data_IF_489727126424
#
_entry.id   IF_489727126424
#
_cell.length_a   1.000
_cell.length_b   1.000
_cell.length_c   1.000
_cell.angle_alpha   90.00
_cell.angle_beta   90.00
_cell.angle_gamma   90.00
#
_symmetry.space_group_name_H-M   'P 1'
#
loop_
_entity.id
_entity.type
_entity.pdbx_description
1 polymer ?
#
# COMPACT_ATOMS: atom_id res chain seq x y z
N UNK A 1 12.56 -6.46 5.93
CA UNK A 1 11.34 -6.18 5.64
C UNK A 1 10.58 -4.87 6.06
N UNK A 2 10.80 -4.30 7.24
CA UNK A 2 10.05 -3.26 7.87
C UNK A 2 10.90 -2.23 7.62
N UNK A 3 12.25 -2.27 7.97
CA UNK A 3 12.87 -0.94 6.97
C UNK A 3 12.50 -0.73 5.38
N UNK A 4 12.18 -1.50 4.90
CA UNK A 4 11.63 -1.52 3.08
C UNK A 4 9.82 -0.92 3.59
N UNK A 5 9.17 -0.86 4.43
CA UNK A 5 7.62 -0.24 4.74
C UNK A 5 8.10 1.18 5.46
N UNK A 6 9.11 1.26 6.31
CA UNK A 6 9.15 2.26 7.07
C UNK A 6 9.57 3.03 5.49
N UNK A 7 10.49 2.74 4.65
CA UNK A 7 10.50 3.72 3.51
C UNK A 7 9.12 4.05 3.04
N UNK A 8 7.95 3.71 2.42
CA UNK A 8 7.04 3.66 1.61
C UNK A 8 6.15 4.73 2.89
N UNK A 9 6.18 4.17 4.12
CA UNK A 9 4.98 4.90 5.37
C UNK A 9 6.05 6.73 5.56
N UNK A 10 7.03 6.64 5.30
CA UNK A 10 7.76 7.80 5.94
C UNK A 10 7.40 9.32 4.85
N UNK A 11 7.00 8.53 3.49
CA UNK A 11 6.86 9.48 2.37
C UNK A 11 5.54 9.50 2.03
N UNK A 12 4.86 8.52 2.90
CA UNK A 12 3.12 9.28 3.31
C UNK A 12 3.12 9.80 4.46
N UNK A 13 4.17 9.84 5.22
CA UNK A 13 3.53 10.82 6.50
C UNK A 13 4.13 12.29 6.31
N UNK A 14 5.63 12.08 6.19
CA UNK A 14 6.14 13.49 5.83
C UNK A 14 6.07 14.18 4.63
N UNK A 15 5.53 13.75 3.66
CA UNK A 15 5.41 14.43 2.53
C UNK A 15 3.81 14.90 1.93
N UNK A 16 3.21 13.89 2.01
CA UNK A 16 1.80 13.35 1.65
C UNK A 16 0.62 14.04 2.32
N UNK A 17 1.14 13.42 3.87
CA UNK A 17 -0.04 14.13 5.02
C UNK A 17 0.15 15.30 5.05
N UNK A 18 1.65 16.22 5.05
CA UNK A 18 2.03 17.48 5.17
C UNK A 18 0.98 18.86 3.98
N UNK A 19 1.56 17.88 2.86
CA UNK A 19 0.77 18.46 1.31
C UNK A 19 -0.64 18.71 1.76
N UNK A 20 -1.17 17.81 2.15
CA UNK A 20 -2.75 17.58 2.38
C UNK A 20 -3.38 18.77 3.21
N UNK A 21 -2.73 18.57 4.98
CA UNK A 21 -3.01 19.56 5.34
C UNK A 21 -2.61 21.06 5.32
N UNK A 22 -1.53 21.42 4.94
CA UNK A 22 -1.32 22.83 4.00
C UNK A 22 -1.84 23.59 2.94
N UNK A 23 -2.30 22.14 1.99
CA UNK A 23 -2.93 23.14 0.55
C UNK A 23 -3.89 22.83 0.87
N UNK A 24 -4.72 21.95 1.53
CA UNK A 24 -5.94 21.56 1.21
C UNK A 24 -7.24 21.60 2.86
N UNK A 25 -6.37 21.34 3.70
CA UNK A 25 -6.49 21.29 5.21
C UNK A 25 -7.33 19.83 5.73
N UNK A 26 -6.89 18.72 4.56
CA UNK A 26 -7.59 17.44 4.97
C UNK A 26 -6.18 16.53 4.36
N UNK A 27 -6.05 15.40 5.45
CA UNK A 27 -5.92 13.99 5.16
C UNK A 27 -6.56 13.11 5.55
N UNK A 28 -6.03 11.84 4.67
CA UNK A 28 -7.10 10.66 5.76
C UNK A 28 -6.11 10.01 7.34
N UNK A 29 -7.27 10.57 7.82
CA UNK A 29 -6.61 9.72 8.99
C UNK A 29 -6.37 8.19 9.39
N UNK A 30 -5.25 7.75 9.84
CA UNK A 30 -4.52 6.63 9.56
C UNK A 30 -4.86 5.68 11.05
N UNK A 31 -5.93 6.41 11.62
CA UNK A 31 -6.49 5.34 12.75
C UNK A 31 -5.95 5.76 14.02
N UNK A 32 -4.47 6.20 13.76
CA UNK A 32 -3.53 6.56 15.23
C UNK A 32 -3.09 8.05 15.21
N UNK A 33 -2.28 8.24 16.85
CA UNK A 33 -1.21 9.40 16.70
C UNK A 33 -1.75 10.62 16.23
N UNK A 34 -3.53 11.10 16.21
CA UNK A 34 -4.35 12.08 16.16
C UNK A 34 -5.04 12.38 17.09
N UNK A 35 -5.48 14.00 17.40
CA UNK A 35 -6.24 14.65 18.10
C UNK A 35 -7.83 14.46 17.71
N UNK A 36 -8.57 14.69 18.36
CA UNK A 36 -10.14 15.02 17.71
C UNK A 36 -10.87 16.17 18.58
N UNK A 37 -11.33 17.04 17.86
CA UNK A 37 -12.36 17.70 18.46
C UNK A 37 -13.98 17.02 18.81
N UNK A 38 -14.36 16.66 19.79
CA UNK A 38 -15.64 16.22 20.28
C UNK A 38 -16.72 16.43 19.38
N UNK A 39 -16.36 17.61 19.25
CA UNK A 39 -17.36 18.99 18.28
C UNK A 39 -17.44 18.03 16.39
N UNK A 40 -16.45 17.64 16.26
CA UNK A 40 -15.73 17.20 14.92
C UNK A 40 -16.37 16.10 14.66
N UNK A 41 -16.32 14.70 15.87
CA UNK A 41 -16.40 13.64 15.79
C UNK A 41 -18.05 14.05 15.81
N UNK A 42 -19.07 14.22 16.66
CA UNK A 42 -20.41 14.72 16.70
C UNK A 42 -21.02 15.42 15.47
N UNK A 43 -20.60 17.03 15.04
CA UNK A 43 -21.05 17.01 13.54
C UNK A 43 -20.86 15.98 12.50
N UNK A 44 -20.14 14.84 12.39
CA UNK A 44 -19.60 14.18 11.44
C UNK A 44 -20.31 12.88 11.55
N UNK A 45 -21.32 12.92 12.39
CA UNK A 45 -22.19 11.87 13.18
C UNK A 45 -21.69 10.46 13.18
N UNK A 46 -20.60 10.96 14.67
CA UNK A 46 -19.53 9.66 14.92
C UNK A 46 -18.99 8.77 14.39
N UNK A 47 -18.68 7.89 14.78
CA UNK A 47 -17.71 6.76 14.46
C UNK A 47 -19.10 5.88 13.05
N UNK A 48 -18.36 5.18 12.15
CA UNK A 48 -19.27 4.72 11.03
C UNK A 48 -18.80 3.25 10.75
N UNK A 49 -19.24 1.88 11.03
CA UNK A 49 -18.60 0.73 10.15
C UNK A 49 -18.77 0.15 9.15
N UNK A 50 -19.34 1.07 8.28
CA UNK A 50 -19.61 0.69 6.65
C UNK A 50 -18.45 -0.25 6.24
N UNK A 51 -17.20 0.11 6.71
CA UNK A 51 -16.09 -0.14 5.93
C UNK A 51 -14.62 -0.18 6.90
N UNK A 52 -13.43 -1.21 6.70
CA UNK A 52 -12.63 -1.09 7.14
C UNK A 52 -11.81 -0.36 7.43
N UNK A 53 -12.19 0.95 6.90
CA UNK A 53 -11.56 2.32 7.15
C UNK A 53 -12.22 3.35 7.66
N UNK A 54 -12.71 3.03 8.65
CA UNK A 54 -13.87 3.58 9.80
C UNK A 54 -13.48 5.09 10.22
N UNK A 55 -11.97 5.42 10.59
CA UNK A 55 -10.84 6.69 10.57
C UNK A 55 -11.22 7.31 9.43
N UNK A 56 -10.66 6.44 8.46
CA UNK A 56 -10.91 7.54 7.09
C UNK A 56 -12.13 8.11 6.70
N UNK A 57 -13.22 7.02 6.79
CA UNK A 57 -14.48 7.29 6.64
C UNK A 57 -15.06 8.89 7.73
N UNK A 58 -14.49 8.72 8.98
CA UNK A 58 -14.74 9.89 9.96
C UNK A 58 -13.79 10.77 9.27
N UNK A 59 -12.63 11.02 9.03
CA UNK A 59 -11.83 12.08 8.38
C UNK A 59 -12.21 13.11 7.14
N UNK A 60 -13.38 12.21 6.00
CA UNK A 60 -14.14 12.68 4.66
C UNK A 60 -15.39 13.57 5.52
N UNK A 61 -15.91 12.78 5.66
CA UNK A 61 -17.17 12.95 6.33
C UNK A 61 -16.78 14.24 7.20
N UNK A 62 -16.14 14.38 8.12
CA UNK A 62 -15.72 15.60 9.25
C UNK A 62 -14.75 16.95 7.92
N UNK A 63 -14.17 16.84 7.30
CA UNK A 63 -14.34 17.50 5.95
C UNK A 63 -14.76 18.29 5.12
N UNK A 64 -16.09 17.00 4.87
CA UNK A 64 -16.91 17.75 3.94
C UNK A 64 -18.06 18.59 5.23
N UNK A 65 -17.76 18.74 6.51
CA UNK A 65 -18.66 19.56 7.31
C UNK A 65 -17.34 20.87 7.22
N UNK A 66 -16.22 20.80 6.90
CA UNK A 66 -15.13 22.35 7.04
C UNK A 66 -14.43 22.04 8.12
N UNK A 67 -14.59 20.72 8.94
CA UNK A 67 -13.43 20.62 9.43
C UNK A 67 -11.90 20.77 8.77
N UNK A 68 -11.11 21.70 9.60
CA UNK A 68 -9.59 21.45 9.11
C UNK A 68 -8.86 20.86 9.48
N UNK A 69 -8.19 19.66 8.87
CA UNK A 69 -6.72 19.00 9.64
C UNK A 69 -5.35 19.48 9.52
N UNK A 70 -4.72 19.21 10.70
CA UNK A 70 -3.44 20.25 10.51
C UNK A 70 -2.70 18.87 10.95
N UNK A 71 -1.68 18.78 10.30
CA UNK A 71 -0.55 18.05 10.32
C UNK A 71 0.76 18.71 11.32
N UNK A 72 1.20 17.93 12.12
CA UNK A 72 1.89 18.32 12.99
C UNK A 72 3.98 17.18 13.01
N UNK A 73 3.94 17.89 12.29
CA UNK A 73 5.51 16.85 11.94
C UNK A 73 6.59 16.91 12.84
N UNK A 74 6.22 17.90 13.82
CA UNK A 74 7.75 17.76 14.74
C UNK A 74 7.32 17.33 15.82
N UNK A 75 5.85 16.36 16.12
CA UNK A 75 5.66 15.30 16.96
C UNK A 75 5.84 14.22 16.43
N UNK A 76 6.67 13.19 17.16
CA UNK A 76 6.86 11.97 16.68
C UNK A 76 6.09 10.91 17.68
N UNK A 77 4.97 10.23 17.24
CA UNK A 77 5.32 9.14 18.03
C UNK A 77 6.08 7.72 17.11
N UNK A 78 5.89 6.74 18.45
CA UNK A 78 6.60 5.20 17.92
C UNK A 78 5.54 4.57 17.46
N UNK A 79 5.67 3.54 16.35
CA UNK A 79 4.44 2.68 15.73
C UNK A 79 5.52 1.76 15.83
N UNK A 80 4.66 0.39 15.50
CA UNK A 80 5.09 -0.62 15.70
C UNK A 80 4.68 -1.23 13.82
N UNK A 81 5.28 -1.92 13.12
CA UNK A 81 5.35 -2.35 11.96
C UNK A 81 4.97 -3.81 12.48
N UNK A 82 4.54 -4.06 11.13
CA UNK A 82 3.95 -6.03 10.95
C UNK A 82 5.33 -6.47 10.82
N UNK A 83 5.64 -7.46 11.73
CA UNK A 83 6.89 -8.30 12.08
C UNK A 83 6.97 -9.50 11.00
N UNK A 84 5.68 -10.11 10.57
CA UNK A 84 5.69 -11.00 9.28
C UNK A 84 5.09 -10.61 8.38
N UNK A 85 5.56 -11.25 7.05
CA UNK A 85 4.90 -10.93 5.64
C UNK A 85 3.40 -10.95 5.44
N UNK A 86 2.64 -12.32 6.09
CA UNK A 86 1.75 -12.42 6.02
C UNK A 86 0.58 -11.39 6.75
N UNK A 87 1.13 -10.38 8.11
CA UNK A 87 0.21 -9.91 8.99
C UNK A 87 0.64 -8.26 7.60
N UNK A 88 1.74 -7.99 7.45
CA UNK A 88 1.72 -7.41 6.06
C UNK A 88 0.73 -7.36 5.04
N UNK A 89 0.52 -8.09 4.74
CA UNK A 89 -0.15 -8.59 3.30
C UNK A 89 -1.49 -8.25 4.00
N UNK A 90 -2.48 -8.68 4.75
CA UNK A 90 -3.73 -8.70 6.03
C UNK A 90 -3.69 -7.05 5.93
N UNK A 91 -2.38 -6.00 6.52
CA UNK A 91 -2.52 -4.95 6.65
C UNK A 91 -2.82 -3.90 5.42
N UNK A 92 -1.80 -4.35 3.67
CA UNK A 92 -1.91 -4.09 3.05
C UNK A 92 -3.39 -4.06 1.98
N UNK A 93 -3.83 -5.40 2.20
CA UNK A 93 -5.58 -5.51 2.04
C UNK A 93 -6.45 -4.45 2.38
N UNK A 94 -6.44 -4.66 3.58
CA UNK A 94 -7.26 -3.58 4.27
C UNK A 94 -7.13 -1.85 4.07
N UNK A 95 -5.71 -1.64 3.73
CA UNK A 95 -5.51 -0.37 3.56
C UNK A 95 -5.92 0.07 2.02
N UNK A 96 -5.65 -1.28 0.94
CA UNK A 96 -6.59 -0.55 -0.13
C UNK A 96 -7.82 -0.80 -0.96
N UNK A 97 -8.18 -2.24 -0.34
CA UNK A 97 -9.87 -2.56 -0.23
C UNK A 97 -10.53 -1.59 0.89
N UNK A 98 -10.53 -0.93 1.59
CA UNK A 98 -10.94 -0.13 2.71
C UNK A 98 -11.63 1.27 1.68
N UNK A 99 -10.36 1.96 1.42
CA UNK A 99 -10.52 2.93 1.24
C UNK A 99 -11.21 2.98 -0.36
N UNK A 100 -10.84 1.67 -1.17
CA UNK A 100 -11.63 2.10 -2.72
C UNK A 100 -13.10 1.93 -2.28
N UNK A 101 -13.33 0.73 -1.50
CA UNK A 101 -15.01 0.43 -1.00
C UNK A 101 -15.44 1.88 -0.63
N UNK A 102 -14.85 2.84 0.47
CA UNK A 102 -14.96 3.82 0.82
C UNK A 102 -15.05 4.79 -0.24
N UNK A 103 -14.67 5.28 -1.13
CA UNK A 103 -15.05 5.93 -2.39
C UNK A 103 -16.29 5.18 -3.41
N UNK A 104 -16.15 4.56 -3.07
CA UNK A 104 -17.69 4.10 -3.91
C UNK A 104 -18.96 4.41 -3.19
N UNK A 105 -18.58 4.06 -2.05
CA UNK A 105 -19.90 4.78 -1.03
C UNK A 105 -20.30 6.29 -0.47
N UNK A 106 -18.99 7.05 -0.79
CA UNK A 106 -18.95 8.84 -0.08
C UNK A 106 -18.98 8.88 -1.86
N UNK A 107 -18.87 8.97 -2.55
CA UNK A 107 -18.36 9.35 -4.18
C UNK A 107 -20.08 10.50 -4.55
N UNK A 108 -21.19 10.01 -3.98
CA UNK A 108 -22.37 10.73 -3.98
C UNK A 108 -22.57 11.67 -3.24
N UNK A 109 -22.41 11.32 -1.83
CA UNK A 109 -22.20 11.84 -0.60
C UNK A 109 -21.55 13.00 -1.04
N UNK A 110 -20.07 13.17 -1.37
CA UNK A 110 -19.18 14.06 -1.95
C UNK A 110 -19.71 15.52 -2.84
N UNK A 111 -20.02 14.43 -3.76
CA UNK A 111 -20.78 15.29 -5.15
C UNK A 111 -21.83 16.04 -4.73
N UNK A 112 -22.92 16.18 -4.46
CA UNK A 112 -23.72 16.42 -3.14
C UNK A 112 -23.81 17.52 -2.28
N UNK A 113 -22.44 17.05 -1.40
CA UNK A 113 -22.60 18.23 -0.34
C UNK A 113 -22.17 19.50 -0.52
N UNK A 114 -23.12 20.57 -0.29
CA UNK A 114 -23.00 21.67 -0.38
C UNK A 114 -22.35 22.92 0.48
N UNK A 115 -21.76 22.52 1.49
CA UNK A 115 -20.87 22.96 2.48
C UNK A 115 -19.69 23.32 1.87
N UNK A 116 -18.68 22.14 1.27
CA UNK A 116 -17.49 22.43 0.60
C UNK A 116 -17.18 23.21 -0.74
N UNK A 117 -16.20 23.62 -0.92
CA UNK A 117 -16.22 24.43 -2.45
C UNK A 117 -15.98 23.18 -3.33
N UNK A 118 -16.33 23.32 -4.81
CA UNK A 118 -15.85 22.48 -6.32
C UNK A 118 -14.43 21.98 -6.02
N UNK A 119 -13.31 23.13 -5.96
CA UNK A 119 -12.39 22.63 -5.42
C UNK A 119 -12.07 21.34 -4.45
N UNK A 120 -12.45 21.83 -3.51
CA UNK A 120 -12.16 20.78 -1.99
C UNK A 120 -13.02 19.18 -2.70
N UNK A 121 -13.98 19.28 -3.09
CA UNK A 121 -14.47 18.33 -4.14
C UNK A 121 -13.95 17.36 -4.80
N UNK A 122 -13.00 18.19 -5.55
CA UNK A 122 -12.33 17.61 -6.78
C UNK A 122 -11.24 17.11 -6.26
N UNK A 123 -10.46 17.99 -5.23
CA UNK A 123 -9.69 17.25 -4.49
C UNK A 123 -9.64 16.00 -3.93
N UNK A 124 -10.60 15.68 -3.15
CA UNK A 124 -11.27 14.34 -2.19
C UNK A 124 -11.31 13.40 -3.35
N UNK A 125 -12.01 13.74 -4.67
CA UNK A 125 -12.56 12.53 -5.60
C UNK A 125 -11.28 12.14 -6.72
N UNK A 126 -10.93 13.19 -6.96
CA UNK A 126 -9.88 12.90 -7.97
C UNK A 126 -8.37 12.62 -7.35
N UNK A 127 -7.86 13.66 -6.66
CA UNK A 127 -6.29 13.01 -6.01
C UNK A 127 -6.37 12.18 -4.53
N UNK A 128 -6.99 12.47 -3.87
CA UNK A 128 -7.31 11.25 -2.59
C UNK A 128 -8.03 10.34 -3.24
N UNK A 129 -9.10 10.00 -3.52
CA UNK A 129 -9.57 8.69 -3.82
C UNK A 129 -9.14 7.78 -5.15
N UNK A 130 -9.49 8.92 -6.11
CA UNK A 130 -8.84 8.07 -7.54
C UNK A 130 -7.28 7.92 -8.06
N UNK A 131 -6.93 8.60 -8.16
CA UNK A 131 -5.26 8.76 -8.39
C UNK A 131 -4.97 8.06 -7.46
N UNK A 132 -4.79 8.64 -5.79
CA UNK A 132 -4.17 7.80 -4.67
C UNK A 132 -4.17 6.24 -4.40
N UNK A 133 -5.69 6.08 -4.63
CA UNK A 133 -5.81 5.06 -3.40
C UNK A 133 -6.46 4.20 -4.41
N UNK A 134 -6.77 3.93 -6.14
CA UNK A 134 -7.15 3.32 -6.90
C UNK A 134 -6.03 3.19 -7.90
N UNK A 135 -5.88 4.50 -8.77
CA UNK A 135 -4.95 4.11 -9.81
C UNK A 135 -3.62 4.25 -9.71
N UNK A 136 -2.93 4.78 -8.52
CA UNK A 136 -1.66 4.50 -8.13
C UNK A 136 -1.15 2.94 -7.95
N UNK A 137 -2.16 2.32 -7.36
CA UNK A 137 -1.70 0.40 -7.56
C UNK A 137 -2.09 -0.03 -8.56
N UNK A 138 -3.12 0.89 -8.93
CA UNK A 138 -3.20 -0.44 -10.28
C UNK A 138 -2.29 -0.41 -11.51
N UNK A 139 -1.73 1.01 -11.80
CA UNK A 139 -0.84 1.28 -12.63
C UNK A 139 0.86 0.80 -12.62
N UNK A 140 1.03 1.01 -11.10
CA UNK A 140 2.17 0.27 -10.95
C UNK A 140 2.38 -1.07 -11.08
N UNK A 141 1.16 -1.79 -10.58
CA UNK A 141 1.54 -3.27 -10.80
C UNK A 141 0.94 -3.50 -12.30
N UNK A 142 0.20 -2.88 -13.29
CA UNK A 142 0.04 -3.52 -14.31
C UNK A 142 1.53 -2.88 -15.50
N UNK A 143 2.21 -1.83 -15.50
CA UNK A 143 3.04 -1.26 -15.63
C UNK A 143 3.83 -2.24 -15.84
N UNK A 144 4.54 -2.13 -14.39
CA UNK A 144 6.02 -3.28 -14.33
C UNK A 144 5.96 -4.33 -14.56
N UNK A 145 4.47 -5.22 -13.99
CA UNK A 145 4.78 -6.75 -14.08
C UNK A 145 3.61 -7.31 -14.68
N UNK A 146 3.08 -6.55 -16.12
CA UNK A 146 2.15 -6.97 -17.02
C UNK A 146 2.77 -6.27 -18.30
N UNK A 147 2.73 -5.39 -18.67
CA UNK A 147 3.06 -4.34 -19.63
C UNK A 147 4.56 -4.15 -20.34
N UNK A 148 5.40 -3.34 -19.21
CA UNK A 148 6.69 -3.96 -19.72
C UNK A 148 7.17 -5.16 -20.03
N UNK A 149 6.74 -6.23 -18.95
CA UNK A 149 7.22 -7.70 -19.87
C UNK A 149 6.71 -8.43 -20.50
N UNK A 150 5.40 -7.83 -21.14
CA UNK A 150 4.92 -8.14 -22.22
C UNK A 150 5.80 -7.49 -23.62
N UNK A 151 5.98 -6.08 -23.33
CA UNK A 151 6.88 -5.56 -24.76
C UNK A 151 8.06 -6.53 -25.20
N UNK A 152 8.81 -7.05 -24.01
CA UNK A 152 9.82 -7.86 -24.79
C UNK A 152 9.67 -9.18 -25.73
N UNK A 153 8.12 -9.44 -25.85
CA UNK A 153 7.78 -10.50 -26.68
C UNK A 153 6.85 -9.69 -27.79
N UNK A 154 7.04 -8.64 -28.00
CA UNK A 154 6.47 -7.36 -29.26
C UNK A 154 7.58 -6.52 -29.84
N UNK A 155 8.23 -7.18 -30.76
CA UNK A 155 9.70 -6.40 -30.62
C UNK A 155 9.40 -5.19 -31.39
N UNK A 156 8.22 -4.63 -31.80
CA UNK A 156 7.63 -3.57 -32.39
C UNK A 156 7.45 -2.63 -31.63
N UNK A 157 7.19 -3.05 -30.40
CA UNK A 157 6.96 -1.52 -29.37
C UNK A 157 7.82 -1.38 -28.21
N UNK A 158 8.03 0.23 -28.74
CA UNK A 158 8.96 0.94 -28.03
C UNK A 158 8.46 1.12 -26.72
N UNK A 159 8.70 0.97 -25.47
CA UNK A 159 8.22 1.48 -24.40
C UNK A 159 9.02 2.99 -23.66
N UNK A 160 8.59 4.33 -24.41
CA UNK A 160 9.44 5.67 -24.23
C UNK A 160 10.08 5.55 -22.57
N UNK A 161 11.73 5.56 -22.58
CA UNK A 161 12.72 6.08 -22.01
C UNK A 161 12.08 7.00 -20.45
N UNK A 162 11.69 8.07 -21.30
CA UNK A 162 10.98 9.01 -19.80
C UNK A 162 9.70 7.94 -18.81
N UNK A 163 8.97 7.73 -19.68
CA UNK A 163 7.72 6.71 -18.61
C UNK A 163 8.45 5.38 -17.94
N UNK A 164 9.53 4.77 -18.33
CA UNK A 164 9.92 3.39 -18.05
C UNK A 164 11.04 3.43 -17.09
N UNK A 165 11.97 4.96 -17.09
CA UNK A 165 12.97 4.96 -16.71
C UNK A 165 12.87 6.36 -15.82
N UNK A 166 12.56 7.34 -16.24
CA UNK A 166 12.95 9.05 -15.31
C UNK A 166 11.91 8.94 -14.55
N UNK A 167 10.88 9.07 -15.11
CA UNK A 167 9.60 9.32 -13.81
C UNK A 167 9.86 7.88 -12.79
N UNK A 168 10.32 6.97 -13.07
CA UNK A 168 10.08 6.37 -11.83
C UNK A 168 11.47 6.33 -10.46
N UNK A 169 12.63 6.58 -11.51
CA UNK A 169 13.99 7.20 -11.44
C UNK A 169 13.45 8.08 -9.95
N UNK A 170 12.99 9.32 -10.44
CA UNK A 170 12.66 10.40 -9.70
C UNK A 170 11.33 10.36 -8.80
N UNK A 171 10.30 9.57 -8.86
CA UNK A 171 9.34 9.21 -7.59
C UNK A 171 10.46 8.14 -6.64
N UNK A 172 10.98 6.72 -7.16
CA UNK A 172 12.07 6.52 -5.82
C UNK A 172 13.18 7.32 -5.51
N UNK A 173 13.55 8.30 -5.92
CA UNK A 173 14.69 9.05 -5.45
C UNK A 173 13.90 9.56 -4.72
N UNK A 174 12.75 10.79 -4.35
CA UNK A 174 11.68 11.36 -3.62
C UNK A 174 11.51 10.71 -2.42
N UNK A 175 11.18 9.41 -2.71
CA UNK A 175 10.63 8.28 -1.57
C UNK A 175 12.10 8.68 -0.73
N UNK A 176 12.88 8.13 -1.41
CA UNK A 176 14.54 7.54 -0.93
C UNK A 176 15.16 8.61 0.20
N UNK A 177 14.66 9.73 -0.59
CA UNK A 177 15.02 11.13 0.84
C UNK A 177 14.54 11.15 2.08
N UNK A 178 13.35 10.95 1.88
CA UNK A 178 12.77 10.31 3.39
C UNK A 178 13.31 9.67 4.55
N UNK A 179 14.09 8.56 3.92
CA UNK A 179 14.99 7.81 4.91
C UNK A 179 16.57 7.45 4.30
N UNK A 180 16.87 8.42 4.79
CA UNK A 180 18.50 8.53 4.51
C UNK A 180 19.26 7.13 5.02
N UNK A 181 18.34 6.81 6.25
CA UNK A 181 19.05 5.33 6.58
C UNK A 181 19.02 4.31 5.62
N UNK A 182 18.36 3.89 4.96
CA UNK A 182 17.63 2.84 4.33
C UNK A 182 17.69 2.79 3.01
N UNK A 183 18.75 3.91 2.14
CA UNK A 183 19.38 4.21 1.18
C UNK A 183 20.04 2.58 0.44
N UNK A 184 20.56 2.09 1.19
CA UNK A 184 21.33 0.58 0.32
C UNK A 184 19.70 0.05 0.18
N UNK A 185 18.67 -0.12 0.68
CA UNK A 185 17.69 -0.90 0.46
C UNK A 185 16.64 -0.67 -0.79
N UNK A 186 17.52 0.12 -1.62
CA UNK A 186 16.51 0.61 -2.65
C UNK A 186 15.87 0.35 -3.43
N UNK A 187 16.79 -0.65 -4.34
CA UNK A 187 16.91 -1.66 -5.29
C UNK A 187 15.86 -2.96 -4.19
N UNK A 188 16.18 -3.29 -3.58
CA UNK A 188 14.92 -4.32 -2.78
C UNK A 188 13.80 -4.00 -2.62
N UNK A 189 13.50 -2.69 -2.20
CA UNK A 189 12.44 -1.82 -1.96
C UNK A 189 11.71 -1.73 -3.34
N UNK A 190 11.90 -1.12 -4.77
CA UNK A 190 11.74 -1.05 -5.70
C UNK A 190 10.82 -2.58 -5.86
N UNK A 191 11.28 -3.49 -5.87
CA UNK A 191 11.22 -4.75 -6.48
C UNK A 191 10.00 -5.67 -5.48
N UNK A 192 10.46 -5.12 -4.08
CA UNK A 192 8.84 -5.57 -3.37
C UNK A 192 8.25 -4.86 -3.19
N UNK A 193 8.10 -3.53 -3.57
CA UNK A 193 6.93 -2.73 -3.73
C UNK A 193 6.19 -3.66 -5.30
N UNK A 194 6.94 -3.65 -6.24
CA UNK A 194 6.09 -4.11 -7.36
C UNK A 194 5.55 -5.67 -6.69
N UNK A 195 6.25 -6.55 -5.72
CA UNK A 195 5.39 -7.30 -5.52
C UNK A 195 4.00 -6.94 -4.87
N UNK A 196 4.03 -5.72 -3.82
CA UNK A 196 3.25 -5.52 -3.07
C UNK A 196 2.22 -4.61 -3.88
N UNK A 197 2.60 -4.38 -5.70
CA UNK A 197 1.15 -3.71 -5.91
C UNK A 197 0.39 -4.57 -6.72
N UNK A 198 0.85 -6.08 -6.60
CA UNK A 198 -0.48 -7.06 -7.38
C UNK A 198 -0.73 -7.11 -6.27
N UNK A 199 -0.74 -7.14 -4.69
CA UNK A 199 -1.28 -7.40 -3.22
C UNK A 199 -2.77 -5.95 -3.79
N UNK A 200 -2.19 -4.52 -3.29
CA UNK A 200 -2.86 -3.57 -3.46
C UNK A 200 -3.96 -3.59 -3.99
N UNK A 201 -3.39 -4.01 -5.83
CA UNK A 201 -4.45 -4.00 -6.74
C UNK A 201 -5.25 -5.64 -6.81
N UNK A 202 -5.33 -6.39 -6.19
CA UNK A 202 -6.06 -7.35 -5.95
C UNK A 202 -7.23 -6.83 -5.32
N UNK A 203 -6.39 -5.93 -4.33
CA UNK A 203 -7.66 -5.48 -2.83
C UNK A 203 -8.45 -4.57 -3.21
N UNK A 204 -7.94 -3.46 -3.42
CA UNK A 204 -8.35 -2.47 -4.54
C UNK A 204 -9.78 -2.82 -5.69
N UNK A 205 -9.51 -3.78 -6.94
CA UNK A 205 -10.37 -4.26 -6.99
C UNK A 205 -11.79 -4.87 -6.16
N UNK A 206 -11.13 -5.56 -5.02
CA UNK A 206 -11.97 -6.42 -4.18
C UNK A 206 -12.90 -5.33 -3.36
N UNK A 207 -12.00 -4.12 -3.21
CA UNK A 207 -13.05 -3.28 -2.46
C UNK A 207 -13.84 -2.35 -3.63
N UNK A 208 -13.41 -2.13 -4.54
CA UNK A 208 -14.31 -1.42 -5.84
C UNK A 208 -15.68 -2.45 -5.98
N UNK A 209 -15.14 -3.64 -6.41
CA UNK A 209 -16.68 -4.88 -6.79
C UNK A 209 -17.51 -5.28 -5.73
N UNK A 210 -17.24 -4.96 -4.20
CA UNK A 210 -17.54 -5.08 -3.26
C UNK A 210 -17.55 -7.11 -2.95
N UNK A 211 -16.26 -7.57 -3.29
CA UNK A 211 -16.57 -8.82 -3.39
C UNK A 211 -16.22 -9.49 -2.31
N UNK A 212 -17.12 -10.33 -1.43
CA UNK A 212 -16.53 -11.95 -0.73
C UNK A 212 -15.37 -10.95 0.35
N UNK A 213 -14.18 -10.61 0.74
CA UNK A 213 -12.98 -10.19 1.86
C UNK A 213 -13.33 -8.79 1.97
N UNK A 214 -14.52 -7.73 1.20
CA UNK A 214 -14.16 -6.93 1.31
C UNK A 214 -14.44 -6.25 2.90
N UNK A 215 -14.81 -7.05 3.84
CA UNK A 215 -15.14 -6.07 5.37
C UNK A 215 -14.55 -7.43 6.23
N UNK A 216 -13.66 -7.79 5.58
CA UNK A 216 -12.70 -8.88 6.46
C UNK A 216 -11.64 -8.29 7.24
N UNK A 217 -11.80 -8.00 8.32
CA UNK A 217 -10.84 -7.47 9.34
C UNK A 217 -9.96 -8.59 10.47
N UNK A 218 -9.15 -9.29 9.34
CA UNK A 218 -7.81 -9.78 10.23
C UNK A 218 -6.55 -8.89 10.71
N UNK A 219 -7.02 -9.01 12.08
CA UNK A 219 -6.05 -8.26 13.37
C UNK A 219 -4.68 -8.12 12.51
N UNK A 220 -4.00 -7.10 12.62
CA UNK A 220 -2.60 -7.25 12.29
C UNK A 220 -1.57 -7.45 13.59
N UNK A 221 -1.22 -8.71 13.28
CA UNK A 221 -0.46 -9.12 14.76
C UNK A 221 0.62 -8.55 14.95
N UNK A 222 0.98 -7.67 15.82
CA UNK A 222 1.91 -6.66 16.44
C UNK A 222 2.68 -7.79 17.50
N UNK A 223 3.93 -7.93 17.54
CA UNK A 223 5.33 -8.27 18.36
C UNK A 223 4.87 -8.20 20.03
N UNK A 224 4.18 -7.07 20.12
CA UNK A 224 4.11 -6.64 21.61
C UNK A 224 2.61 -7.62 22.33
N UNK A 225 1.53 -7.86 20.84
CA UNK A 225 0.42 -8.75 21.81
C UNK A 225 1.06 -10.21 21.87
N UNK A 226 2.18 -11.28 20.89
CA UNK A 226 2.35 -12.37 21.30
C UNK A 226 3.51 -12.15 22.74
N UNK A 227 4.05 -10.96 23.25
CA UNK A 227 4.91 -11.01 24.45
C UNK A 227 3.83 -10.88 25.75
N UNK A 228 2.36 -10.49 25.36
CA UNK A 228 1.33 -10.32 26.63
C UNK A 228 0.34 -12.09 26.77
N UNK A 229 0.48 -12.59 25.44
CA UNK A 229 0.14 -14.11 25.57
C UNK A 229 1.11 -15.23 25.86
N UNK A 230 2.13 -15.01 26.51
CA UNK A 230 3.68 -15.45 26.70
C UNK A 230 3.17 -15.08 28.77
N UNK A 231 3.15 -14.06 28.68
CA UNK A 231 2.44 -13.97 30.26
C UNK A 231 2.08 -14.41 31.25
N UNK A 232 0.75 -15.05 30.45
CA UNK A 232 -0.45 -15.49 31.16
C UNK A 232 -1.21 -17.17 30.74
N UNK A 233 -0.08 -17.65 29.69
CA UNK A 233 -0.47 -18.96 29.47
C UNK A 233 0.65 -19.69 29.11
N UNK A 234 0.63 -20.93 29.32
CA UNK A 234 1.76 -22.03 28.63
C UNK A 234 1.92 -21.62 27.34
N UNK A 235 3.38 -21.84 27.27
CA UNK A 235 4.22 -21.41 25.94
C UNK A 235 3.69 -22.36 24.87
N UNK A 236 3.37 -21.15 24.25
CA UNK A 236 2.36 -22.31 22.82
C UNK A 236 3.50 -22.89 21.94
N UNK A 237 2.99 -24.51 21.67
CA UNK A 237 3.46 -24.84 20.55
C UNK A 237 3.75 -24.49 19.92
N UNK A 238 5.51 -24.64 19.53
CA UNK A 238 5.66 -24.25 18.00
C UNK A 238 4.90 -24.25 17.12
N UNK A 239 4.06 -23.60 15.83
CA UNK A 239 3.16 -24.05 14.92
C UNK A 239 3.79 -24.69 13.97
N UNK A 240 3.79 -25.92 13.62
CA UNK A 240 4.46 -27.11 12.74
C UNK A 240 4.16 -26.34 11.09
N UNK A 241 4.97 -26.01 11.12
CA UNK A 241 5.97 -24.88 9.92
C UNK A 241 5.29 -25.57 8.58
N UNK A 242 4.32 -25.80 8.03
CA UNK A 242 3.82 -26.69 7.14
C UNK A 242 4.26 -25.61 5.18
N UNK A 243 4.98 -26.01 4.97
CA UNK A 243 4.99 -25.39 3.33
C UNK A 243 3.99 -24.91 2.76
N UNK A 244 3.00 -25.79 2.69
CA UNK A 244 1.82 -25.76 2.03
C UNK A 244 0.95 -24.58 2.31
N UNK A 245 0.86 -24.11 3.54
CA UNK A 245 -0.09 -23.27 3.92
C UNK A 245 0.63 -21.57 3.21
N UNK A 246 1.98 -21.61 2.84
CA UNK A 246 2.82 -20.25 2.51
C UNK A 246 2.95 -19.68 1.39
N UNK A 247 2.21 -20.97 0.30
CA UNK A 247 2.44 -20.80 -1.16
C UNK A 247 1.16 -19.94 -1.58
N UNK A 248 1.95 -19.01 -2.13
CA UNK A 248 0.84 -17.54 -2.51
C UNK A 248 0.75 -17.79 -4.26
N UNK A 249 -0.29 -18.74 -4.90
CA UNK A 249 -0.05 -19.23 -6.40
C UNK A 249 -0.19 -18.17 -7.16
N UNK A 250 -0.37 -16.60 -7.00
CA UNK A 250 -0.27 -15.57 -8.03
C UNK A 250 0.63 -15.05 -8.11
N UNK A 251 1.67 -15.05 -6.53
CA UNK A 251 3.03 -13.97 -6.88
C UNK A 251 3.74 -15.65 -7.63
N UNK A 252 3.47 -16.65 -7.89
CA UNK A 252 4.38 -18.14 -8.49
C UNK A 252 4.18 -18.01 -9.83
N UNK A 253 2.77 -17.34 -10.13
CA UNK A 253 2.08 -17.41 -11.38
C UNK A 253 2.80 -16.14 -11.99
N UNK A 254 2.90 -14.86 -11.01
CA UNK A 254 3.42 -13.46 -11.70
C UNK A 254 5.01 -13.67 -11.99
N UNK A 255 5.26 -14.40 -11.30
CA UNK A 255 6.81 -14.69 -10.94
C UNK A 255 7.29 -16.06 -12.40
N UNK A 256 6.93 -16.75 -12.47
CA UNK A 256 7.02 -17.44 -13.69
C UNK A 256 6.34 -17.12 -15.33
N UNK A 257 5.76 -16.08 -15.01
CA UNK A 257 5.49 -15.03 -16.40
C UNK A 257 6.40 -14.07 -16.40
N UNK A 258 6.99 -13.58 -15.58
CA UNK A 258 7.83 -12.76 -15.82
C UNK A 258 9.28 -13.18 -15.51
N UNK A 259 9.64 -14.35 -15.44
CA UNK A 259 10.71 -15.64 -15.70
C UNK A 259 11.03 -15.76 -17.21
N UNK A 260 9.52 -16.32 -17.77
CA UNK A 260 9.75 -16.23 -19.20
C UNK A 260 9.86 -15.26 -19.92
N UNK A 261 9.47 -14.05 -19.47
CA UNK A 261 9.77 -12.89 -19.95
C UNK A 261 11.27 -12.18 -20.14
N UNK A 262 11.67 -12.75 -18.85
CA UNK A 262 13.35 -12.68 -18.53
C UNK A 262 14.13 -13.42 -19.45
N UNK A 263 13.77 -14.62 -19.93
CA UNK A 263 14.48 -15.76 -20.55
C UNK A 263 14.06 -15.13 -22.15
N UNK A 264 13.32 -14.84 -22.51
CA UNK A 264 13.19 -14.04 -23.91
C UNK A 264 13.83 -13.12 -24.53
N UNK A 265 14.03 -12.19 -23.36
CA UNK A 265 14.59 -10.96 -23.22
C UNK A 265 16.30 -11.40 -23.48
N UNK A 266 16.28 -12.06 -22.44
CA UNK A 266 18.06 -12.83 -22.73
C UNK A 266 18.47 -13.19 -24.16
N UNK A 267 17.03 -14.02 -24.82
CA UNK A 267 17.78 -15.10 -25.95
C UNK A 267 17.57 -13.56 -27.38
N UNK A 268 16.54 -12.77 -27.43
CA UNK A 268 16.17 -12.07 -28.19
C UNK A 268 16.23 -10.70 -28.19
N UNK A 269 15.97 -10.35 -27.26
CA UNK A 269 15.74 -9.20 -26.43
C UNK A 269 16.94 -8.16 -26.79
N UNK A 270 17.04 -6.72 -27.20
CA UNK A 270 17.69 -5.66 -27.56
C UNK A 270 17.95 -4.48 -26.39
N UNK A 271 17.23 -4.52 -25.35
CA UNK A 271 17.21 -3.67 -24.73
C UNK A 271 17.39 -3.92 -23.03
N UNK A 272 17.89 -5.56 -22.71
CA UNK A 272 18.40 -5.66 -21.72
C UNK A 272 17.68 -5.53 -20.64
N UNK A 273 16.27 -5.18 -20.82
CA UNK A 273 15.45 -6.01 -19.54
C UNK A 273 15.55 -7.18 -19.05
N UNK A 274 15.73 -7.76 -18.98
CA UNK A 274 16.35 -8.80 -18.27
C UNK A 274 17.04 -9.12 -17.28
N UNK A 275 17.45 -8.10 -16.65
CA UNK A 275 18.18 -8.11 -15.21
C UNK A 275 17.13 -7.46 -14.82
N UNK A 276 16.42 -7.01 -14.91
CA UNK A 276 15.09 -6.29 -14.25
C UNK A 276 14.11 -7.67 -14.22
N UNK A 277 14.15 -7.57 -15.06
CA UNK A 277 12.59 -9.11 -15.13
C UNK A 277 13.00 -9.98 -14.11
N UNK A 278 14.63 -10.49 -13.93
CA UNK A 278 14.88 -11.90 -13.37
C UNK A 278 14.76 -11.20 -11.93
N UNK A 279 15.01 -10.16 -11.82
CA UNK A 279 14.82 -9.60 -10.23
C UNK A 279 13.98 -9.71 -9.77
N UNK A 280 13.32 -9.24 -10.42
CA UNK A 280 11.53 -9.46 -10.29
C UNK A 280 10.76 -10.73 -10.10
N UNK A 281 11.34 -11.29 -10.88
CA UNK A 281 10.60 -13.08 -10.98
C UNK A 281 11.20 -13.66 -9.61
N UNK A 282 12.69 -13.26 -9.03
CA UNK A 282 13.10 -13.98 -7.70
C UNK A 282 11.84 -13.22 -6.99
N UNK A 283 12.12 -12.04 -6.75
CA UNK A 283 11.24 -11.24 -5.64
C UNK A 283 9.86 -11.94 -5.93
N UNK A 284 9.20 -12.20 -6.88
CA UNK A 284 8.03 -12.38 -6.48
C UNK A 284 8.15 -14.09 -6.74
N UNK A 285 8.75 -15.10 -6.71
CA UNK A 285 8.83 -16.39 -6.36
C UNK A 285 9.07 -16.60 -5.14
N UNK A 286 10.18 -15.76 -3.99
CA UNK A 286 10.42 -15.63 -3.15
C UNK A 286 9.20 -15.45 -1.97
N UNK A 287 8.50 -14.20 -2.19
CA UNK A 287 6.92 -13.82 -1.76
C UNK A 287 5.88 -15.08 -1.81
N UNK A 288 6.20 -15.56 -3.26
CA UNK A 288 5.46 -16.79 -3.11
C UNK A 288 5.41 -18.40 -2.56
N UNK A 289 6.35 -18.22 -2.62
CA UNK A 289 7.09 -19.47 -1.55
C UNK A 289 6.82 -19.48 0.11
N UNK A 290 6.49 -18.10 0.40
CA UNK A 290 6.50 -17.35 1.55
C UNK A 290 8.23 -17.23 2.67
N UNK A 291 9.05 -16.86 1.72
CA UNK A 291 10.42 -16.99 2.95
C UNK A 291 10.23 -15.53 3.11
N UNK A 292 9.72 -14.54 2.49
CA UNK A 292 9.35 -13.04 3.09
C UNK A 292 9.32 -12.96 5.16
N UNK A 293 9.78 -12.01 5.86
CA UNK A 293 9.46 -11.72 6.64
C UNK A 293 9.48 -13.24 7.89
N UNK A 294 9.90 -14.16 8.04
CA UNK A 294 9.96 -15.41 8.49
C UNK A 294 10.50 -15.54 9.63
N UNK A 295 11.55 -14.32 10.13
CA UNK A 295 12.34 -14.58 11.41
C UNK A 295 11.99 -13.37 12.08
N UNK A 296 11.19 -13.52 13.47
CA UNK A 296 10.84 -11.98 14.11
C UNK A 296 12.32 -12.19 15.33
N UNK A 297 13.15 -11.23 15.22
CA UNK A 297 14.37 -10.82 16.16
C UNK A 297 13.33 -10.49 17.47
N UNK A 298 13.76 -11.41 18.62
CA UNK A 298 12.72 -11.31 19.80
C UNK A 298 13.88 -10.42 21.06
N UNK A 299 14.53 -9.94 19.97
CA UNK A 299 15.94 -8.61 21.05
C UNK A 299 14.84 -7.23 20.21
#
# INVERSE_FOLDING_TARGET
MTRMQEMSLDYHFIVEQEVGSSTHAFFGFNGTAGVWRISAINEAGGWKDRTTVEDMDLAVRASLKGWKFVYVGDLKVKNELPSTFNAYRNQQHRWSCGPANLFKKMAMEIIRNKKVSLWKKFYVIYSFFFVRKIVAHIVTFVFYCVVLPATVLVPEVEVPKWGAVYIPSIVTLLNAVGTPRSLHLVLFWIIFENVMSLHRTKATFIGLLEAGRVNEWVVTEKLGDGLKTKLGGKAPRKPRFRIGDRVHTLELGVGAYLFFCGCYDLAFGKNRYFIFLFLQSIAFFMAGVGYVGTIVSTS
#
